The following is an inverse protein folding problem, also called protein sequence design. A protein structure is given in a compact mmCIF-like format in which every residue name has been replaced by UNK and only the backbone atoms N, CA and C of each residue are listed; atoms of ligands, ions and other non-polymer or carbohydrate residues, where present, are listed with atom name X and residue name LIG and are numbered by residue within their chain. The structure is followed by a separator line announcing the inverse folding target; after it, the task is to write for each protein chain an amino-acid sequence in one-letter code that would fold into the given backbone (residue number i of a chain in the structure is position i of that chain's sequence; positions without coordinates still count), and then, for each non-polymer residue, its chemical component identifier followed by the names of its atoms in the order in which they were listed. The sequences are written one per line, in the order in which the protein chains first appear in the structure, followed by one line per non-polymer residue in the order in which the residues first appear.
data_IF_433969759042
#
_entry.id   IF_433969759042
#
_cell.length_a   1.000
_cell.length_b   1.000
_cell.length_c   1.000
_cell.angle_alpha   90.00
_cell.angle_beta   90.00
_cell.angle_gamma   90.00
#
_symmetry.space_group_name_H-M   'P 1'
#
loop_
_entity.id
_entity.type
_entity.pdbx_description
1 polymer ?
#
# COMPACT_ATOMS: atom_id res chain seq x y z
N UNK A 1 31.28 -65.19 15.60
CA UNK A 1 31.76 -63.79 15.22
C UNK A 1 33.04 -63.40 15.78
N UNK A 2 33.91 -62.58 14.66
CA UNK A 2 35.81 -62.88 14.43
C UNK A 2 35.78 -62.05 15.25
N UNK A 3 37.64 -62.79 15.39
CA UNK A 3 38.27 -62.48 16.18
C UNK A 3 39.00 -60.52 16.05
N UNK A 4 39.35 -60.66 17.17
CA UNK A 4 41.45 -59.68 17.12
C UNK A 4 41.21 -59.13 16.46
N UNK A 5 42.13 -57.52 16.50
CA UNK A 5 43.52 -57.48 16.93
C UNK A 5 43.80 -55.98 17.16
N UNK A 6 44.12 -55.63 18.77
CA UNK A 6 45.71 -55.60 19.28
C UNK A 6 46.27 -53.31 18.78
N UNK A 7 46.51 -53.10 19.65
CA UNK A 7 47.44 -52.29 19.91
C UNK A 7 48.06 -51.64 19.14
N UNK A 8 48.27 -50.35 18.98
CA UNK A 8 49.83 -49.32 19.76
C UNK A 8 49.77 -47.96 19.25
N UNK A 9 50.18 -47.53 20.53
CA UNK A 9 50.46 -45.89 20.83
C UNK A 9 51.76 -45.21 20.05
N UNK A 10 51.86 -44.08 19.56
CA UNK A 10 52.72 -43.11 20.08
C UNK A 10 52.60 -42.33 18.90
N UNK A 11 52.78 -41.20 19.56
CA UNK A 11 53.55 -39.69 19.40
C UNK A 11 52.80 -38.72 18.34
N UNK A 12 52.61 -37.51 18.71
CA UNK A 12 52.44 -36.32 17.81
C UNK A 12 53.25 -35.79 17.51
N UNK A 13 54.12 -35.18 15.86
CA UNK A 13 54.34 -33.97 16.40
C UNK A 13 53.15 -32.61 15.40
N UNK A 14 53.34 -31.67 16.64
CA UNK A 14 52.55 -30.62 16.30
C UNK A 14 53.70 -30.00 15.05
N UNK A 15 52.16 -29.22 13.95
CA UNK A 15 53.08 -28.33 12.59
C UNK A 15 51.55 -28.15 12.91
N UNK A 16 51.83 -26.78 13.56
CA UNK A 16 51.09 -25.15 13.68
C UNK A 16 51.28 -24.84 11.96
N UNK A 17 50.46 -25.16 10.80
CA UNK A 17 50.28 -24.41 9.88
C UNK A 17 49.20 -23.28 9.91
N UNK A 18 49.35 -22.23 10.59
CA UNK A 18 48.34 -21.34 10.66
C UNK A 18 47.87 -20.98 9.81
N UNK A 19 46.58 -21.67 8.74
CA UNK A 19 46.35 -21.45 7.89
C UNK A 19 45.40 -19.84 7.58
N UNK A 20 46.38 -18.34 7.47
CA UNK A 20 45.26 -17.31 7.50
C UNK A 20 44.45 -17.40 6.73
N UNK A 21 43.68 -17.51 7.03
CA UNK A 21 41.79 -17.50 6.77
C UNK A 21 41.77 -16.16 6.87
N UNK A 22 42.05 -15.59 5.26
CA UNK A 22 42.24 -14.09 4.58
C UNK A 22 40.51 -14.06 4.89
N UNK A 23 39.73 -12.96 5.50
CA UNK A 23 38.61 -12.63 5.54
C UNK A 23 38.53 -11.66 4.56
N UNK A 24 38.39 -12.57 3.42
CA UNK A 24 37.18 -11.96 2.24
C UNK A 24 36.09 -11.41 2.70
N UNK A 25 36.17 -9.79 3.04
CA UNK A 25 35.79 -8.64 3.46
C UNK A 25 34.47 -9.00 2.26
N UNK A 26 33.58 -9.61 2.53
CA UNK A 26 32.24 -9.51 1.71
C UNK A 26 31.83 -8.77 1.50
N UNK A 27 31.55 -7.56 0.00
CA UNK A 27 30.90 -6.60 -0.44
C UNK A 27 29.66 -6.62 0.44
N UNK A 28 29.76 -5.96 1.75
CA UNK A 28 28.20 -5.63 2.39
C UNK A 28 27.35 -5.48 1.46
N UNK A 29 26.54 -6.21 0.93
CA UNK A 29 25.57 -6.23 -0.36
C UNK A 29 24.50 -5.05 -0.48
N UNK A 30 25.38 -4.16 -0.95
CA UNK A 30 24.49 -2.47 -1.10
C UNK A 30 22.98 -3.04 -1.71
N UNK A 31 22.13 -2.71 -1.08
CA UNK A 31 20.28 -2.74 -1.22
C UNK A 31 20.63 -2.24 -2.32
N UNK A 32 19.47 -2.11 -3.02
CA UNK A 32 19.14 -1.06 -4.33
C UNK A 32 19.17 0.07 -3.85
N UNK A 33 19.61 0.80 -4.62
CA UNK A 33 19.41 2.53 -3.96
C UNK A 33 18.17 2.94 -3.41
N UNK A 34 18.62 4.19 -3.07
CA UNK A 34 17.08 5.00 -1.81
C UNK A 34 16.27 4.85 -3.25
N UNK A 35 14.43 5.16 -3.01
CA UNK A 35 14.00 5.51 -4.19
C UNK A 35 13.59 6.90 -3.96
N UNK A 36 13.67 7.62 -5.07
CA UNK A 36 13.67 9.10 -5.19
C UNK A 36 12.26 9.39 -5.11
N UNK A 37 12.01 10.39 -4.69
CA UNK A 37 10.58 10.74 -4.64
C UNK A 37 9.86 11.48 -5.29
N UNK A 38 10.36 11.95 -6.53
CA UNK A 38 10.43 12.67 -8.04
C UNK A 38 9.78 11.66 -8.63
N UNK A 39 10.05 10.43 -8.52
CA UNK A 39 9.30 9.17 -9.40
C UNK A 39 8.01 8.28 -8.93
N UNK A 40 7.44 8.81 -7.57
CA UNK A 40 6.10 8.80 -7.56
C UNK A 40 4.66 8.38 -8.31
N UNK A 41 4.87 7.61 -8.59
CA UNK A 41 3.50 7.85 -9.38
C UNK A 41 2.14 6.60 -8.89
N UNK A 42 1.31 6.87 -9.05
CA UNK A 42 -0.28 6.12 -8.96
C UNK A 42 -0.85 6.30 -10.29
N UNK A 43 -1.14 5.10 -10.63
CA UNK A 43 -2.55 4.46 -11.87
C UNK A 43 -3.71 4.53 -11.29
N UNK A 44 -4.76 5.30 -12.17
CA UNK A 44 -5.57 5.88 -12.25
C UNK A 44 -6.27 5.64 -13.44
N UNK A 45 -7.81 5.02 -14.04
CA UNK A 45 -7.93 4.39 -14.98
C UNK A 45 -9.59 5.46 -14.50
N UNK A 46 -10.09 6.35 -15.54
CA UNK A 46 -10.88 7.25 -15.65
C UNK A 46 -11.35 6.88 -17.13
N UNK A 47 -12.39 7.62 -17.77
CA UNK A 47 -13.55 7.86 -18.48
C UNK A 47 -13.11 9.46 -19.33
N UNK A 48 -12.59 9.01 -20.63
CA UNK A 48 -12.44 10.06 -21.35
C UNK A 48 -12.97 11.41 -21.14
N UNK A 49 -11.89 12.34 -21.15
CA UNK A 49 -12.00 13.88 -21.09
C UNK A 49 -13.05 13.70 -19.58
N UNK A 50 -12.49 13.12 -18.62
CA UNK A 50 -13.02 13.49 -17.22
C UNK A 50 -12.74 13.95 -16.11
N UNK A 51 -10.90 14.08 -16.31
CA UNK A 51 -10.78 14.50 -15.41
C UNK A 51 -9.78 15.67 -15.39
N UNK A 52 -10.01 16.49 -16.06
CA UNK A 52 -9.21 18.08 -16.02
C UNK A 52 -9.76 18.93 -15.09
N UNK A 53 -10.88 18.86 -14.82
CA UNK A 53 -11.64 20.00 -13.95
C UNK A 53 -11.93 19.53 -12.78
N UNK A 54 -12.07 17.79 -12.28
CA UNK A 54 -12.22 17.49 -11.33
C UNK A 54 -10.92 17.44 -10.27
N UNK A 55 -11.78 17.27 -8.68
CA UNK A 55 -11.60 17.32 -7.40
C UNK A 55 -11.61 15.92 -6.62
N UNK A 56 -10.00 15.61 -5.83
CA UNK A 56 -10.29 14.26 -4.90
C UNK A 56 -11.16 14.90 -3.59
N UNK A 57 -11.93 14.21 -2.69
CA UNK A 57 -12.32 15.11 -1.28
C UNK A 57 -12.35 13.88 -0.43
N UNK A 58 -12.01 13.48 0.45
CA UNK A 58 -11.95 12.24 1.38
C UNK A 58 -13.25 12.46 1.91
N UNK A 59 -14.53 12.02 1.63
CA UNK A 59 -15.59 11.89 2.10
C UNK A 59 -15.64 10.56 3.14
N UNK A 60 -16.90 10.49 4.05
CA UNK A 60 -16.91 9.00 4.90
C UNK A 60 -17.72 7.72 3.78
N UNK A 61 -17.95 7.25 3.86
CA UNK A 61 -18.87 6.29 2.96
C UNK A 61 -19.87 5.91 3.62
N UNK A 62 -21.32 5.68 3.12
CA UNK A 62 -22.57 5.99 3.53
C UNK A 62 -23.13 4.87 4.37
N UNK A 63 -22.23 3.57 4.12
CA UNK A 63 -22.52 2.31 4.97
C UNK A 63 -21.81 2.30 6.12
N UNK A 64 -20.42 2.72 6.13
CA UNK A 64 -19.51 1.94 7.34
C UNK A 64 -19.26 3.36 7.72
N UNK A 65 -19.07 4.79 7.24
CA UNK A 65 -18.58 5.41 7.63
C UNK A 65 -17.02 6.42 7.57
N UNK A 66 -16.33 5.02 7.22
CA UNK A 66 -14.93 4.90 6.87
C UNK A 66 -14.31 5.98 6.00
N UNK A 67 -13.35 6.63 6.13
CA UNK A 67 -12.36 7.65 4.89
C UNK A 67 -12.64 7.08 3.69
N UNK A 68 -13.29 7.33 2.43
CA UNK A 68 -12.97 7.01 1.46
C UNK A 68 -12.99 8.01 0.33
N UNK A 69 -12.07 7.81 -0.79
CA UNK A 69 -11.62 9.07 -1.98
C UNK A 69 -12.42 9.22 -2.50
N UNK A 70 -13.43 10.26 -2.74
CA UNK A 70 -14.20 10.90 -4.25
C UNK A 70 -13.81 11.78 -5.24
N UNK A 71 -14.28 11.45 -6.29
CA UNK A 71 -13.90 12.26 -7.62
C UNK A 71 -15.04 13.05 -7.56
N UNK A 72 -15.15 14.30 -7.08
CA UNK A 72 -16.46 15.17 -7.34
C UNK A 72 -15.67 16.59 -8.95
N UNK A 73 -17.13 16.57 -9.64
CA UNK A 73 -16.83 17.87 -10.77
C UNK A 73 -18.16 17.87 -10.63
N UNK A 74 -18.61 19.04 -11.45
CA UNK A 74 -19.88 19.90 -11.64
C UNK A 74 -21.25 18.38 -12.22
N UNK A 75 -20.43 17.81 -12.60
CA UNK A 75 -21.70 16.90 -13.79
C UNK A 75 -21.44 15.43 -13.23
N UNK A 76 -19.93 14.92 -12.23
CA UNK A 76 -19.39 13.74 -12.31
C UNK A 76 -19.37 13.19 -10.93
N UNK A 77 -19.60 12.81 -10.21
CA UNK A 77 -19.49 11.95 -8.89
C UNK A 77 -18.74 10.08 -8.97
N UNK A 78 -17.34 9.86 -8.71
CA UNK A 78 -17.07 8.84 -8.54
C UNK A 78 -16.92 8.87 -7.20
N UNK A 79 -16.65 6.82 -6.83
CA UNK A 79 -16.06 6.74 -5.74
C UNK A 79 -14.47 5.78 -6.71
N UNK A 80 -13.75 6.16 -5.80
CA UNK A 80 -12.11 6.23 -6.09
C UNK A 80 -11.94 4.84 -5.58
N UNK A 81 -11.71 3.44 -6.12
CA UNK A 81 -11.39 2.30 -5.76
C UNK A 81 -10.17 1.67 -6.06
N UNK A 82 -9.57 1.51 -5.06
CA UNK A 82 -8.41 0.92 -5.47
C UNK A 82 -8.24 -0.74 -5.51
N UNK A 83 -7.85 -1.04 -6.66
CA UNK A 83 -7.59 -2.99 -7.26
C UNK A 83 -6.30 -2.99 -7.30
N UNK A 84 -5.62 -4.14 -6.25
CA UNK A 84 -4.51 -4.11 -6.21
C UNK A 84 -4.20 -5.66 -5.38
N UNK A 85 -3.20 -6.29 -5.84
CA UNK A 85 -2.79 -7.44 -5.05
C UNK A 85 -1.29 -6.82 -3.95
N UNK A 86 -1.26 -7.59 -2.98
CA UNK A 86 -0.12 -7.42 -2.16
C UNK A 86 1.00 -7.88 -2.50
N UNK A 87 1.37 -8.15 -3.72
CA UNK A 87 2.75 -8.88 -4.00
C UNK A 87 2.61 -8.34 -5.70
N UNK A 88 2.28 -7.01 -6.11
CA UNK A 88 2.20 -7.03 -7.16
C UNK A 88 3.20 -5.50 -7.44
N UNK A 89 3.40 -5.12 -8.50
CA UNK A 89 4.68 -3.83 -9.03
C UNK A 89 4.46 -3.83 -10.63
N UNK A 90 4.47 -2.56 -10.85
CA UNK A 90 4.00 -1.55 -12.04
C UNK A 90 6.10 -0.97 -13.14
N UNK A 91 6.54 -1.55 -13.66
CA UNK A 91 7.60 -0.78 -14.70
C UNK A 91 6.52 -0.28 -15.52
N UNK A 92 7.36 1.43 -15.46
CA UNK A 92 6.92 2.69 -15.99
C UNK A 92 7.82 3.20 -16.50
N UNK A 93 8.32 3.52 -18.03
CA UNK A 93 9.69 3.57 -18.29
C UNK A 93 10.90 3.30 -17.40
N UNK A 94 11.63 4.50 -16.47
CA UNK A 94 13.11 3.98 -16.01
C UNK A 94 12.75 3.99 -14.41
N UNK A 95 11.18 4.18 -14.10
CA UNK A 95 10.81 3.72 -12.57
C UNK A 95 10.32 2.65 -12.65
N UNK A 96 10.16 2.15 -11.23
CA UNK A 96 9.21 1.04 -10.81
C UNK A 96 8.40 1.37 -9.56
N UNK A 97 6.68 1.33 -9.60
CA UNK A 97 5.78 1.59 -8.90
C UNK A 97 5.59 0.53 -8.11
N UNK A 98 5.73 0.26 -7.06
CA UNK A 98 5.83 -0.52 -5.31
C UNK A 98 4.66 -0.81 -5.17
N UNK A 99 3.51 0.16 -5.38
CA UNK A 99 2.02 -0.15 -4.87
C UNK A 99 1.50 -0.82 -5.67
N UNK A 100 1.45 -1.54 -7.23
CA UNK A 100 1.16 -2.34 -7.48
C UNK A 100 -0.57 -2.23 -8.11
N UNK A 101 -0.88 -1.46 -7.55
CA UNK A 101 -2.56 -0.99 -7.35
C UNK A 101 -2.79 -0.10 -8.48
N UNK A 102 -3.58 -0.29 -9.11
CA UNK A 102 -4.83 0.69 -10.19
C UNK A 102 -5.78 1.02 -9.33
N UNK A 103 -6.20 2.16 -9.63
CA UNK A 103 -7.01 2.80 -9.31
C UNK A 103 -8.39 3.49 -9.93
N UNK A 104 -9.48 2.64 -9.89
CA UNK A 104 -10.48 3.36 -10.97
C UNK A 104 -11.52 3.85 -10.24
N UNK A 105 -12.15 4.65 -10.73
CA UNK A 105 -13.57 6.23 -10.77
C UNK A 105 -14.95 4.99 -10.93
N UNK A 106 -15.41 4.69 -10.34
CA UNK A 106 -16.64 4.15 -9.95
C UNK A 106 -17.73 5.26 -10.01
N UNK A 107 -18.73 5.55 -10.80
CA UNK A 107 -19.59 6.62 -11.00
C UNK A 107 -20.58 6.02 -9.77
N UNK A 108 -20.70 7.02 -8.83
CA UNK A 108 -21.35 6.88 -7.78
C UNK A 108 -22.40 8.20 -7.79
N UNK A 109 -24.46 7.75 -7.56
CA UNK A 109 -25.33 9.04 -7.12
C UNK A 109 -24.96 9.51 -6.47
N UNK A 110 -24.50 11.64 -6.38
CA UNK A 110 -24.32 12.10 -5.27
C UNK A 110 -25.38 11.74 -3.84
N UNK A 111 -26.78 11.58 -4.54
CA UNK A 111 -28.00 11.31 -3.23
C UNK A 111 -27.28 10.41 -2.17
N UNK A 112 -26.50 9.26 -2.77
CA UNK A 112 -26.31 8.22 -1.69
C UNK A 112 -25.38 8.77 -0.62
N UNK A 113 -24.34 9.91 -1.37
CA UNK A 113 -23.17 10.52 -0.36
C UNK A 113 -24.23 11.68 0.93
N UNK A 114 -25.40 12.12 0.51
CA UNK A 114 -26.53 13.14 1.37
C UNK A 114 -27.32 12.21 2.25
N UNK A 115 -27.48 10.94 1.55
CA UNK A 115 -28.37 9.73 2.76
C UNK A 115 -28.51 10.10 4.04
N UNK A 116 -27.03 9.64 4.46
CA UNK A 116 -26.05 9.61 5.31
C UNK A 116 -26.64 10.76 6.66
N UNK A 117 -26.13 11.47 6.55
CA UNK A 117 -26.67 12.94 6.88
C UNK A 117 -28.14 13.54 6.88
N UNK A 118 -28.72 13.01 6.32
CA UNK A 118 -30.58 13.53 6.03
C UNK A 118 -30.95 12.27 7.45
N UNK A 119 -30.43 11.26 7.28
CA UNK A 119 -31.00 10.19 8.60
C UNK A 119 -30.48 10.60 9.71
N UNK A 120 -29.28 10.72 9.81
CA UNK A 120 -28.90 11.65 11.27
C UNK A 120 -29.47 12.70 11.56
N UNK A 121 -29.94 13.55 10.65
CA UNK A 121 -30.43 14.96 10.82
C UNK A 121 -31.76 15.06 11.55
N UNK A 122 -32.64 13.68 10.74
CA UNK A 122 -34.22 13.60 11.70
C UNK A 122 -34.10 13.38 13.18
N UNK A 123 -33.03 13.43 14.04
CA UNK A 123 -32.64 13.00 15.13
C UNK A 123 -33.02 14.17 16.08
N UNK A 124 -32.76 15.74 14.96
CA UNK A 124 -33.26 17.33 15.63
C UNK A 124 -34.47 17.88 14.92
N UNK A 125 -35.10 17.16 14.52
CA UNK A 125 -36.56 18.49 14.02
C UNK A 125 -37.21 18.32 15.72
N UNK A 126 -36.97 18.27 16.31
CA UNK A 126 -37.59 19.09 17.56
C UNK A 126 -36.81 20.46 17.95
N UNK A 127 -35.69 20.78 18.16
CA UNK A 127 -35.15 22.16 18.51
C UNK A 127 -35.16 23.41 17.70
N UNK A 128 -34.99 22.81 16.17
CA UNK A 128 -35.25 23.67 15.25
C UNK A 128 -36.19 25.19 15.27
N UNK A 129 -37.12 24.16 15.07
CA UNK A 129 -38.41 24.60 14.91
C UNK A 129 -38.91 25.70 16.47
N UNK A 130 -38.55 25.37 17.40
CA UNK A 130 -38.52 25.79 18.68
C UNK A 130 -37.42 27.45 18.58
N UNK A 131 -36.41 27.68 17.78
CA UNK A 131 -35.72 28.42 17.46
C UNK A 131 -35.74 29.66 16.49
N UNK A 132 -37.33 29.57 15.55
CA UNK A 132 -37.65 30.33 14.73
C UNK A 132 -39.26 30.41 15.50
N UNK A 133 -39.41 31.24 16.45
CA UNK A 133 -40.90 31.64 16.77
C UNK A 133 -41.59 31.72 15.65
N UNK A 134 -42.19 31.23 15.84
CA UNK A 134 -43.88 31.71 15.10
C UNK A 134 -44.74 31.40 16.55
#
# INVERSE_FOLDING_TARGET
MVRQTRASAKTEPEVDEEMDVADIDAPKKAGPPASDPSYERKFLIARENTLSDSRFYQIRHPKNRAPCLYRINEKCCDEVVSVGEPLRSWFYGESVVSDGAIRLLSPVHPLFLALPYFIDSKVCHIKCFVLLGY
#
